data_IF_514314316944
#
_entry.id   IF_514314316944
#
_cell.length_a   1.000
_cell.length_b   1.000
_cell.length_c   1.000
_cell.angle_alpha   90.00
_cell.angle_beta   90.00
_cell.angle_gamma   90.00
#
_symmetry.space_group_name_H-M   'P 1'
#
loop_
_entity.id
_entity.type
_entity.pdbx_description
1 polymer ?
#
# COMPACT_ATOMS: atom_id res chain seq x y z
N UNK A 1 -10.69 10.94 -0.73
CA UNK A 1 -10.80 11.86 0.76
C UNK A 1 -11.35 13.20 0.14
N UNK A 2 -12.62 13.43 1.03
CA UNK A 2 -12.12 14.91 1.55
C UNK A 2 -11.00 15.43 2.43
N UNK A 3 -11.14 16.34 2.65
CA UNK A 3 -9.99 17.26 3.70
C UNK A 3 -10.71 16.80 5.12
N UNK A 4 -11.73 16.63 5.49
CA UNK A 4 -12.43 16.80 6.71
C UNK A 4 -11.84 14.79 7.15
N UNK A 5 -12.16 14.19 5.93
CA UNK A 5 -11.87 12.49 5.98
C UNK A 5 -10.67 12.26 6.53
N UNK A 6 -9.59 13.00 5.93
CA UNK A 6 -8.14 13.00 6.18
C UNK A 6 -7.79 13.52 7.64
N UNK A 7 -8.49 14.79 8.07
CA UNK A 7 -8.20 15.64 9.11
C UNK A 7 -8.56 14.84 10.64
N UNK A 8 -9.54 13.70 9.83
CA UNK A 8 -10.24 12.74 11.36
C UNK A 8 -8.92 11.35 11.04
N UNK A 9 -8.87 10.78 10.24
CA UNK A 9 -7.74 9.76 10.11
C UNK A 9 -6.89 9.52 10.09
N UNK A 10 -6.18 11.03 10.00
CA UNK A 10 -4.82 11.09 9.65
C UNK A 10 -3.69 10.64 11.59
N UNK A 11 -4.60 10.95 12.47
CA UNK A 11 -3.96 10.77 14.07
C UNK A 11 -3.70 9.56 13.96
N UNK A 12 -5.09 8.71 13.60
CA UNK A 12 -5.38 7.34 14.15
C UNK A 12 -4.59 6.56 12.84
N UNK A 13 -4.47 6.85 11.88
CA UNK A 13 -3.47 6.52 10.91
C UNK A 13 -2.14 6.17 11.13
N UNK A 14 -1.84 7.37 11.42
CA UNK A 14 -0.09 7.23 12.22
C UNK A 14 -0.12 6.79 13.78
N UNK A 15 -0.92 6.25 14.12
CA UNK A 15 -1.05 5.79 15.82
C UNK A 15 -0.58 4.40 15.43
N UNK A 16 -1.33 3.62 14.30
CA UNK A 16 -2.26 2.53 14.48
C UNK A 16 -0.42 1.72 13.56
N UNK A 17 -0.04 2.82 12.32
CA UNK A 17 1.21 2.48 11.52
C UNK A 17 2.22 1.91 12.55
N UNK A 18 2.54 2.65 13.86
CA UNK A 18 3.32 2.44 14.62
C UNK A 18 3.27 1.28 15.28
N UNK A 19 1.73 0.81 16.02
CA UNK A 19 1.43 -0.58 16.40
C UNK A 19 1.95 -1.45 15.35
N UNK A 20 1.24 -1.60 14.58
CA UNK A 20 1.74 -2.32 13.17
C UNK A 20 2.85 -2.66 12.95
N UNK A 21 3.75 -1.33 12.92
CA UNK A 21 5.19 -1.98 12.95
C UNK A 21 6.06 -2.09 14.12
N UNK A 22 5.20 -2.27 15.19
CA UNK A 22 6.21 -3.11 16.65
C UNK A 22 5.60 -3.65 16.82
N UNK A 23 4.45 -4.63 16.65
CA UNK A 23 3.84 -5.62 16.75
C UNK A 23 4.67 -7.01 16.54
N UNK A 24 4.92 -7.63 17.52
CA UNK A 24 5.48 -8.79 16.87
C UNK A 24 4.77 -10.05 16.08
N UNK A 25 3.69 -9.99 16.28
CA UNK A 25 2.33 -10.42 15.84
C UNK A 25 2.49 -10.37 13.84
N UNK A 26 2.90 -8.68 13.84
CA UNK A 26 2.61 -8.44 12.19
C UNK A 26 4.34 -9.06 11.54
N UNK A 27 5.55 -9.35 12.34
CA UNK A 27 6.80 -9.70 12.05
C UNK A 27 6.55 -11.62 11.38
N UNK A 28 5.56 -12.02 11.59
CA UNK A 28 5.44 -13.36 11.00
C UNK A 28 4.72 -13.53 9.60
N UNK A 29 4.96 -12.82 8.34
CA UNK A 29 4.31 -12.06 7.32
C UNK A 29 3.14 -13.54 6.99
N UNK A 30 2.19 -13.30 6.83
CA UNK A 30 1.43 -14.50 6.32
C UNK A 30 1.69 -14.72 4.37
N UNK A 31 2.44 -15.75 4.14
CA UNK A 31 2.46 -15.41 2.09
C UNK A 31 1.86 -14.91 1.60
N UNK A 32 1.66 -13.70 0.73
CA UNK A 32 1.06 -13.01 0.49
C UNK A 32 0.70 -10.95 0.59
N UNK A 33 1.32 -11.39 2.07
CA UNK A 33 1.05 -10.23 3.11
C UNK A 33 1.82 -8.87 1.81
N UNK A 34 2.97 -9.22 1.34
CA UNK A 34 3.99 -8.31 0.79
C UNK A 34 4.77 -8.04 1.55
N UNK A 35 4.74 -8.35 2.80
CA UNK A 35 5.72 -8.38 3.71
C UNK A 35 6.83 -9.42 3.89
N UNK A 36 6.69 -10.56 2.97
CA UNK A 36 7.27 -12.00 3.29
C UNK A 36 8.62 -12.29 3.33
N UNK A 37 9.14 -10.40 3.53
CA UNK A 37 10.81 -10.58 4.07
C UNK A 37 11.14 -10.34 5.15
N UNK A 38 9.95 -10.39 6.07
CA UNK A 38 10.36 -9.57 7.48
C UNK A 38 10.46 -11.15 8.56
N UNK A 39 12.17 -10.88 8.94
CA UNK A 39 12.44 -11.48 10.15
C UNK A 39 12.11 -10.93 11.31
N UNK A 40 12.44 -11.74 12.18
CA UNK A 40 12.45 -11.24 13.44
C UNK A 40 13.75 -10.88 13.75
N UNK A 41 14.80 -10.80 13.36
CA UNK A 41 16.91 -9.72 13.21
C UNK A 41 16.11 -8.83 12.64
N UNK A 42 15.33 -8.39 11.63
CA UNK A 42 15.18 -7.33 10.77
C UNK A 42 13.40 -6.90 10.66
N UNK A 43 13.05 -6.66 11.67
CA UNK A 43 11.57 -6.63 12.02
C UNK A 43 11.12 -5.15 11.07
N UNK A 44 11.46 -5.00 10.31
CA UNK A 44 10.98 -3.52 9.35
C UNK A 44 9.51 -4.17 7.92
N UNK A 45 8.66 -4.05 8.71
CA UNK A 45 7.34 -4.30 7.91
C UNK A 45 7.35 -2.81 6.81
N UNK A 46 7.28 -3.00 5.77
CA UNK A 46 7.80 -2.15 4.92
C UNK A 46 5.96 -1.62 4.39
N UNK A 47 4.88 -2.32 4.19
CA UNK A 47 3.39 -1.88 4.30
C UNK A 47 2.62 -2.03 5.60
N UNK A 48 3.63 -1.39 6.47
CA UNK A 48 3.05 -1.01 7.90
C UNK A 48 1.85 0.18 7.65
N UNK A 49 2.68 0.98 6.62
CA UNK A 49 1.75 2.00 7.02
C UNK A 49 0.60 1.65 6.03
N UNK A 50 0.41 1.12 4.86
CA UNK A 50 -1.36 0.45 4.27
C UNK A 50 -1.92 -0.19 5.34
N UNK A 51 -1.49 -1.20 6.42
CA UNK A 51 -2.07 -1.89 7.79
C UNK A 51 -2.83 -0.88 8.43
N UNK A 52 -2.02 -0.25 8.63
CA UNK A 52 -2.24 1.16 9.25
C UNK A 52 -3.32 2.21 8.80
N UNK A 53 -3.13 2.52 8.06
CA UNK A 53 -4.65 2.65 6.74
C UNK A 53 -5.57 2.57 6.86
N UNK A 54 -6.01 1.44 7.04
CA UNK A 54 -7.10 0.36 7.14
C UNK A 54 -7.07 0.42 8.68
N UNK A 55 -6.91 0.08 9.83
CA UNK A 55 -6.96 0.25 10.51
C UNK A 55 -7.31 2.01 11.31
N UNK A 56 -7.05 2.98 10.82
CA UNK A 56 -6.97 4.13 11.23
C UNK A 56 -8.32 4.59 10.44
N UNK A 57 -8.58 4.26 9.49
CA UNK A 57 -9.69 5.09 8.78
C UNK A 57 -10.97 4.06 8.98
N UNK A 58 -10.85 2.71 9.46
CA UNK A 58 -12.13 1.75 10.28
C UNK A 58 -12.63 2.48 11.78
N UNK A 59 -11.32 2.66 12.12
CA UNK A 59 -11.72 3.45 13.51
C UNK A 59 -12.31 5.00 13.65
N UNK A 60 -11.72 5.90 12.33
CA UNK A 60 -12.68 6.96 12.17
C UNK A 60 -13.96 6.93 11.59
N UNK A 61 -14.71 5.55 11.29
CA UNK A 61 -15.59 5.44 11.15
C UNK A 61 -15.58 5.72 9.70
N UNK A 62 -14.75 5.86 9.03
CA UNK A 62 -14.88 6.16 7.47
C UNK A 62 -15.24 5.30 6.57
N UNK A 63 -16.03 5.53 5.29
CA UNK A 63 -16.63 4.26 4.24
C UNK A 63 -15.80 4.49 3.10
N UNK A 64 -14.91 3.44 2.58
CA UNK A 64 -14.59 3.75 1.29
C UNK A 64 -15.65 3.58 0.51
N UNK A 65 -15.52 4.26 -0.85
CA UNK A 65 -16.22 4.18 -2.10
C UNK A 65 -14.45 3.67 -3.16
N UNK A 66 -15.66 2.29 -3.48
CA UNK A 66 -14.58 1.75 -4.79
C UNK A 66 -15.05 2.16 -6.19
N UNK A 67 -14.05 2.73 -6.91
CA UNK A 67 -13.86 3.45 -8.04
C UNK A 67 -13.33 2.54 -9.61
N UNK A 68 -14.46 1.82 -9.77
CA UNK A 68 -13.22 0.92 -10.89
C UNK A 68 -12.87 1.84 -12.13
N UNK A 69 -12.65 2.48 -12.19
CA UNK A 69 -11.83 3.34 -13.08
C UNK A 69 -10.75 4.19 -13.19
N UNK A 70 -10.18 3.78 -11.78
CA UNK A 70 -9.04 4.17 -11.51
C UNK A 70 -8.12 2.92 -11.57
N UNK A 71 -6.81 2.97 -11.99
CA UNK A 71 -5.60 2.43 -12.30
C UNK A 71 -4.80 2.06 -10.77
N UNK A 72 -4.56 0.56 -10.56
CA UNK A 72 -4.44 -0.07 -9.32
C UNK A 72 -2.87 0.31 -9.30
N UNK A 73 -1.91 0.41 -10.72
CA UNK A 73 -0.95 0.10 -11.18
C UNK A 73 -0.53 0.29 -11.68
N UNK A 74 0.64 1.53 -12.42
CA UNK A 74 1.02 2.18 -13.61
C UNK A 74 1.39 0.45 -14.82
N UNK A 75 1.06 0.49 -16.00
CA UNK A 75 0.71 -0.01 -16.82
C UNK A 75 -0.38 -0.82 -16.98
N UNK A 76 -1.22 -1.31 -15.54
CA UNK A 76 -2.27 -2.15 -15.23
C UNK A 76 -3.22 -1.14 -15.99
N UNK A 77 -4.58 -1.59 -17.02
CA UNK A 77 -5.81 -1.21 -17.17
C UNK A 77 -6.35 -0.87 -16.13
N UNK A 78 -7.65 -0.01 -16.11
CA UNK A 78 -8.59 0.18 -14.92
C UNK A 78 -9.04 -0.90 -14.79
N UNK A 79 -9.94 -1.43 -13.85
CA UNK A 79 -11.28 -2.10 -14.15
C UNK A 79 -12.13 -1.83 -14.83
N UNK A 80 -12.65 -1.12 -15.48
CA UNK A 80 -13.50 -0.67 -16.74
C UNK A 80 -12.88 -0.29 -17.54
N UNK A 81 -13.18 -0.78 -18.95
CA UNK A 81 -12.34 -0.22 -20.12
C UNK A 81 -12.69 1.03 -20.49
N UNK A 82 -13.96 1.87 -20.37
CA UNK A 82 -14.67 3.04 -20.09
C UNK A 82 -13.48 4.37 -19.59
N UNK A 83 -12.82 3.87 -18.55
CA UNK A 83 -12.19 5.22 -17.82
C UNK A 83 -10.72 5.10 -18.20
N UNK A 84 -9.91 4.57 -19.71
CA UNK A 84 -8.83 4.73 -19.75
C UNK A 84 -8.31 6.22 -20.20
N UNK A 85 -7.89 6.56 -18.79
CA UNK A 85 -7.61 8.05 -18.69
C UNK A 85 -6.46 8.01 -17.55
N UNK A 86 -5.28 8.31 -17.92
CA UNK A 86 -4.39 7.73 -16.97
C UNK A 86 -3.99 9.02 -15.68
N UNK A 87 -4.65 8.60 -15.12
CA UNK A 87 -4.03 9.29 -13.54
C UNK A 87 -3.18 8.65 -13.14
N UNK A 88 -1.58 8.99 -13.18
CA UNK A 88 -0.61 7.38 -12.36
C UNK A 88 -0.80 7.68 -10.98
N UNK A 89 -1.18 6.82 -10.08
CA UNK A 89 -1.18 7.20 -9.16
C UNK A 89 0.54 6.18 -8.14
N UNK A 90 0.23 5.31 -8.72
CA UNK A 90 1.63 4.61 -7.83
C UNK A 90 2.08 3.44 -8.98
N UNK A 91 3.74 3.31 -8.54
CA UNK A 91 4.20 1.75 -9.16
C UNK A 91 4.31 0.82 -8.19
N UNK A 92 4.35 -0.33 -8.70
CA UNK A 92 4.56 -1.45 -8.40
C UNK A 92 5.54 -1.96 -8.07
N UNK A 93 6.48 -2.97 -7.75
CA UNK A 93 7.48 -3.91 -7.33
C UNK A 93 8.57 -3.64 -8.04
N UNK A 94 7.84 -4.17 -9.93
CA UNK A 94 8.78 -4.32 -11.24
C UNK A 94 7.93 -3.65 -12.34
N UNK A 95 8.05 -2.82 -13.24
CA UNK A 95 7.54 -2.46 -14.11
C UNK A 95 8.60 -2.57 -15.27
N UNK A 96 7.95 -3.09 -16.15
CA UNK A 96 8.49 -3.01 -18.30
C UNK A 96 7.88 -2.64 -18.86
N UNK A 97 8.23 -1.62 -19.78
CA UNK A 97 8.11 -0.66 -20.39
C UNK A 97 8.63 -0.85 -21.76
N UNK A 98 8.48 -1.83 -22.58
CA UNK A 98 8.96 -1.61 -24.28
C UNK A 98 10.30 -2.20 -23.53
N UNK A 99 11.73 -1.79 -24.29
CA UNK A 99 12.85 -1.93 -24.00
C UNK A 99 13.26 -1.62 -22.79
N UNK A 100 12.98 -0.77 -21.96
CA UNK A 100 13.11 -0.66 -20.75
C UNK A 100 12.47 -0.84 -19.01
N UNK A 101 12.72 -1.58 -18.45
CA UNK A 101 12.48 -2.11 -17.30
C UNK A 101 13.22 -1.81 -15.91
N UNK A 102 12.59 -1.34 -14.56
CA UNK A 102 12.71 -0.96 -13.80
C UNK A 102 12.20 -2.03 -12.06
N UNK A 103 13.22 -2.50 -11.59
CA UNK A 103 12.93 -3.51 -10.47
C UNK A 103 12.97 -3.59 -9.33
N UNK A 104 12.14 -3.06 -8.58
CA UNK A 104 12.84 -1.76 -7.17
C UNK A 104 13.61 -3.34 -6.25
N UNK A 105 13.27 -4.66 -6.68
CA UNK A 105 14.02 -5.43 -6.28
C UNK A 105 15.30 -5.57 -6.32
N UNK A 106 16.17 -4.57 -6.89
CA UNK A 106 17.64 -4.07 -6.52
C UNK A 106 18.42 -3.68 -5.66
N UNK A 107 17.35 -3.34 -4.37
CA UNK A 107 17.85 -3.36 -2.98
C UNK A 107 18.12 -4.61 -2.09
N UNK A 108 17.99 -5.92 -3.52
CA UNK A 108 17.99 -7.28 -3.06
C UNK A 108 19.16 -7.86 -3.44
N UNK A 109 19.96 -7.48 -4.06
CA UNK A 109 21.39 -7.95 -4.76
C UNK A 109 22.63 -7.37 -4.18
N UNK A 110 22.64 -6.63 -2.94
CA UNK A 110 23.73 -6.10 -2.45
C UNK A 110 24.33 -6.61 -0.74
#
# INVERSE_FOLDING_TARGET
FWAEDLRTAAPLWFEYTKKVRQDPRAHFPFRGSGDAFITAEYPRPWISEMYGYVFGTGMAGLKHNIKHGTQLYAGMPPWDEESFHPFLIHYGLRIDVEDWAWDKHFEYQS
#
